data_IF_335169255376
#
_entry.id   IF_335169255376
#
_cell.length_a   1.000
_cell.length_b   1.000
_cell.length_c   1.000
_cell.angle_alpha   90.00
_cell.angle_beta   90.00
_cell.angle_gamma   90.00
#
_symmetry.space_group_name_H-M   'P 1'
#
loop_
_entity.id
_entity.type
_entity.pdbx_description
1 polymer ?
#
# COMPACT_ATOMS: atom_id res chain seq x y z
N UNK A 1 -1.20 -16.06 -19.09
CA UNK A 1 -1.04 -16.04 -17.62
C UNK A 1 0.27 -14.38 -17.69
N UNK A 2 1.37 -14.13 -17.99
CA UNK A 2 2.48 -13.37 -18.52
C UNK A 2 2.00 -13.27 -20.24
N UNK A 3 1.84 -11.70 -20.58
CA UNK A 3 1.77 -11.67 -22.43
C UNK A 3 3.01 -10.51 -22.14
N UNK A 4 3.64 -10.34 -23.36
CA UNK A 4 4.20 -9.61 -23.72
C UNK A 4 3.79 -8.14 -23.46
N UNK A 5 5.13 -7.35 -22.87
CA UNK A 5 4.15 -6.03 -21.94
C UNK A 5 4.48 -4.93 -23.20
N UNK A 6 5.25 -4.73 -23.74
CA UNK A 6 5.28 -4.05 -25.18
C UNK A 6 4.60 -4.37 -25.88
N UNK A 7 4.02 -5.65 -26.55
CA UNK A 7 2.78 -5.47 -27.44
C UNK A 7 1.80 -5.49 -26.98
N UNK A 8 1.68 -5.84 -25.90
CA UNK A 8 0.14 -6.17 -25.27
C UNK A 8 -0.08 -4.18 -24.66
N UNK A 9 0.67 -3.63 -24.81
CA UNK A 9 0.52 -1.70 -24.61
C UNK A 9 -0.39 -1.48 -25.98
N UNK A 10 0.78 -1.51 -26.57
CA UNK A 10 0.44 -1.53 -27.89
C UNK A 10 -0.87 -1.86 -28.68
N UNK A 11 -1.67 -3.28 -28.63
CA UNK A 11 -2.66 -3.56 -28.67
C UNK A 11 -3.75 -3.02 -27.63
N UNK A 12 -3.51 -2.79 -26.68
CA UNK A 12 -4.28 -2.07 -26.27
C UNK A 12 -4.74 -0.74 -26.29
N UNK A 13 -3.95 0.38 -26.86
CA UNK A 13 -4.46 1.43 -27.42
C UNK A 13 -4.77 1.51 -28.64
N UNK A 14 -4.55 0.58 -29.71
CA UNK A 14 -5.03 0.42 -31.06
C UNK A 14 -6.46 -0.55 -30.72
N UNK A 15 -6.47 -0.90 -30.13
CA UNK A 15 -8.26 -1.40 -29.75
C UNK A 15 -8.57 -3.08 -30.23
N UNK A 16 -7.04 -3.37 -30.83
CA UNK A 16 -6.77 -5.07 -30.93
C UNK A 16 -6.90 -6.01 -29.58
N UNK A 17 -6.48 -5.55 -28.54
CA UNK A 17 -6.09 -6.67 -27.26
C UNK A 17 -7.41 -7.42 -27.27
N UNK A 18 -7.11 -8.40 -26.65
CA UNK A 18 -8.25 -9.95 -25.96
C UNK A 18 -8.96 -9.05 -24.78
N UNK A 19 -10.13 -9.59 -24.99
CA UNK A 19 -11.00 -9.12 -24.28
C UNK A 19 -11.11 -8.85 -22.36
N UNK A 20 -9.96 -10.17 -22.53
CA UNK A 20 -9.74 -10.75 -21.16
C UNK A 20 -8.90 -9.36 -20.69
N UNK A 21 -7.94 -8.79 -21.29
CA UNK A 21 -7.05 -8.05 -20.83
C UNK A 21 -7.80 -6.40 -20.98
N UNK A 22 -8.72 -6.33 -21.52
CA UNK A 22 -9.59 -5.62 -20.90
C UNK A 22 -10.24 -5.12 -19.70
N UNK A 23 -10.87 -6.28 -19.18
CA UNK A 23 -11.56 -6.94 -18.65
C UNK A 23 -10.69 -6.95 -16.82
N UNK A 24 -9.37 -7.81 -16.90
CA UNK A 24 -8.96 -7.57 -15.93
C UNK A 24 -7.96 -6.40 -15.53
N UNK A 25 -7.44 -4.92 -16.59
CA UNK A 25 -6.85 -4.02 -16.23
C UNK A 25 -8.23 -3.30 -15.85
N UNK A 26 -9.31 -3.17 -16.13
CA UNK A 26 -10.61 -3.12 -16.03
C UNK A 26 -10.87 -3.22 -13.91
N UNK A 27 -11.21 -4.28 -13.75
CA UNK A 27 -11.31 -4.77 -12.74
C UNK A 27 -10.04 -3.84 -11.74
N UNK A 28 -8.90 -4.09 -12.15
CA UNK A 28 -8.04 -4.00 -11.56
C UNK A 28 -7.89 -2.51 -11.07
N UNK A 29 -7.95 -1.83 -12.27
CA UNK A 29 -7.89 -0.33 -11.72
C UNK A 29 -9.48 0.45 -11.04
N UNK A 30 -10.11 -0.35 -11.24
CA UNK A 30 -11.55 -0.04 -10.30
C UNK A 30 -10.98 -0.11 -8.69
N UNK A 31 -10.86 -1.62 -8.74
CA UNK A 31 -10.55 -2.22 -7.24
C UNK A 31 -9.39 -1.76 -6.58
N UNK A 32 -8.63 -0.71 -7.64
CA UNK A 32 -7.41 -0.06 -6.83
C UNK A 32 -8.11 1.22 -6.26
N UNK A 33 -8.89 1.65 -7.47
CA UNK A 33 -9.26 3.05 -7.24
C UNK A 33 -10.20 2.99 -5.87
N UNK A 34 -11.20 2.57 -5.96
CA UNK A 34 -12.02 2.01 -4.80
C UNK A 34 -12.05 2.24 -3.47
N UNK A 35 -10.67 1.05 -3.01
CA UNK A 35 -10.71 0.52 -2.33
C UNK A 35 -9.02 1.82 -1.79
N UNK A 36 -7.73 1.66 -2.51
CA UNK A 36 -6.89 2.78 -2.02
C UNK A 36 -7.50 4.05 -1.80
N UNK A 37 -8.24 5.06 -3.24
CA UNK A 37 -9.00 6.14 -3.31
C UNK A 37 -9.80 6.21 -2.05
N UNK A 38 -10.85 6.00 -2.72
CA UNK A 38 -12.22 6.17 -1.67
C UNK A 38 -12.15 5.67 -0.27
N UNK A 39 -11.45 4.69 -0.23
CA UNK A 39 -12.08 4.06 1.39
C UNK A 39 -10.87 3.66 1.88
N UNK A 40 -9.84 4.75 2.01
CA UNK A 40 -8.43 4.45 2.20
C UNK A 40 -8.45 3.57 3.83
N UNK A 41 -9.35 4.38 4.73
CA UNK A 41 -9.37 4.48 5.66
C UNK A 41 -9.88 3.39 6.49
N UNK A 42 -10.92 2.93 5.93
CA UNK A 42 -11.33 1.49 6.04
C UNK A 42 -10.45 0.35 6.14
N UNK A 43 -9.64 0.66 4.70
CA UNK A 43 -8.94 -0.52 4.54
C UNK A 43 -7.77 -0.59 5.52
N UNK A 44 -7.31 0.76 5.96
CA UNK A 44 -6.20 0.91 6.68
C UNK A 44 -6.80 -0.09 7.96
N UNK A 45 -7.87 0.50 8.22
CA UNK A 45 -8.00 -0.07 9.61
C UNK A 45 -8.93 -1.20 9.79
N UNK A 46 -9.32 -2.03 9.08
CA UNK A 46 -9.82 -2.98 8.97
C UNK A 46 -9.40 -4.86 8.00
N UNK A 47 -8.76 -4.12 7.20
CA UNK A 47 -8.36 -4.99 5.88
C UNK A 47 -6.86 -4.69 6.09
N UNK A 48 -5.64 -3.89 6.35
CA UNK A 48 -4.96 -4.16 6.12
C UNK A 48 -3.89 -4.82 6.87
N UNK A 49 -3.01 -5.54 6.34
CA UNK A 49 -2.97 -6.55 7.34
C UNK A 49 -1.34 -6.09 7.99
N UNK A 50 -0.98 -4.85 7.38
CA UNK A 50 0.38 -4.17 7.62
C UNK A 50 0.94 -3.75 9.12
N UNK A 51 -0.25 -3.34 9.93
CA UNK A 51 0.49 -2.84 11.29
C UNK A 51 0.92 -4.35 11.89
N UNK A 52 0.39 -5.39 11.61
CA UNK A 52 0.56 -6.82 12.31
C UNK A 52 2.07 -7.37 11.72
N UNK A 53 1.88 -7.50 10.50
CA UNK A 53 2.90 -7.94 9.86
C UNK A 53 4.11 -7.43 9.91
N UNK A 54 4.15 -6.05 9.71
CA UNK A 54 5.49 -5.05 9.85
C UNK A 54 6.32 -5.32 10.74
N UNK A 55 6.01 -5.70 11.78
CA UNK A 55 6.87 -5.63 13.10
C UNK A 55 7.67 -7.20 12.75
N UNK A 56 7.23 -8.32 12.01
CA UNK A 56 7.58 -9.31 11.76
C UNK A 56 8.51 -9.22 10.91
N UNK A 57 8.41 -8.43 9.92
CA UNK A 57 9.94 -7.76 9.10
C UNK A 57 10.96 -7.02 9.20
N UNK A 58 11.08 -6.76 10.91
CA UNK A 58 11.91 -5.62 11.03
C UNK A 58 12.91 -6.75 11.71
N UNK A 59 14.19 -6.42 11.84
CA UNK A 59 15.33 -6.93 12.41
C UNK A 59 15.86 -6.28 13.44
N UNK A 60 16.96 -6.88 13.98
CA UNK A 60 18.14 -5.47 15.28
C UNK A 60 18.73 -4.49 13.93
N UNK A 61 18.68 -5.22 13.09
CA UNK A 61 19.84 -4.14 11.65
C UNK A 61 18.90 -2.86 11.15
N UNK A 62 17.52 -3.28 11.26
CA UNK A 62 16.86 -2.44 10.42
C UNK A 62 16.13 -0.98 11.44
N UNK A 63 16.37 -0.53 10.35
CA UNK A 63 16.32 1.36 10.47
C UNK A 63 15.24 1.41 10.48
N UNK A 64 14.01 1.66 11.65
CA UNK A 64 13.18 2.19 11.79
C UNK A 64 12.99 3.63 11.94
N UNK A 65 11.70 4.36 11.01
CA UNK A 65 11.74 5.74 10.97
C UNK A 65 10.90 5.79 12.59
N UNK A 66 11.61 6.88 13.25
CA UNK A 66 10.59 7.14 14.25
C UNK A 66 10.89 8.93 14.65
N UNK A 67 10.07 10.01 15.01
CA UNK A 67 9.94 10.96 15.13
C UNK A 67 10.62 11.60 16.09
N UNK A 68 11.18 12.63 15.77
CA UNK A 68 12.27 13.48 16.42
C UNK A 68 11.34 13.49 17.72
N UNK A 69 12.37 13.57 19.09
CA UNK A 69 11.66 14.14 20.60
C UNK A 69 11.23 15.66 20.24
N UNK A 70 11.88 16.14 19.63
CA UNK A 70 11.30 17.96 19.84
C UNK A 70 10.24 18.51 19.02
N UNK A 71 9.48 17.53 18.19
CA UNK A 71 9.10 17.98 16.97
C UNK A 71 7.33 17.36 17.01
N UNK A 72 7.48 16.72 18.37
CA UNK A 72 5.92 15.74 18.08
C UNK A 72 4.98 16.41 19.62
N UNK A 73 3.61 16.68 19.17
CA UNK A 73 2.90 16.61 20.38
C UNK A 73 2.46 15.96 21.61
N UNK A 74 2.69 16.67 22.31
CA UNK A 74 3.01 15.16 23.89
C UNK A 74 1.79 14.40 23.77
N UNK A 75 1.67 13.58 23.31
CA UNK A 75 0.62 11.99 23.08
C UNK A 75 0.23 11.65 24.34
N UNK A 76 -0.61 11.96 25.15
CA UNK A 76 -1.02 11.15 25.94
C UNK A 76 -2.07 10.14 26.51
N UNK A 77 -2.40 8.91 26.60
CA UNK A 77 -2.77 8.94 28.02
C UNK A 77 -2.07 6.99 29.04
N UNK A 78 -1.53 6.90 28.03
CA UNK A 78 -0.36 5.72 28.96
C UNK A 78 0.97 5.37 28.53
N UNK A 79 1.75 6.07 29.56
CA UNK A 79 3.09 6.03 29.39
C UNK A 79 3.76 4.65 28.78
N UNK A 80 4.67 4.85 28.23
CA UNK A 80 6.44 5.27 28.91
C UNK A 80 7.14 5.96 27.29
N UNK A 81 7.71 7.03 27.62
CA UNK A 81 8.78 7.94 27.19
C UNK A 81 9.99 6.92 27.60
N UNK A 82 10.03 6.16 26.15
CA UNK A 82 11.45 5.57 26.02
C UNK A 82 12.21 6.96 25.14
N UNK A 83 12.87 7.79 26.01
CA UNK A 83 13.58 8.24 25.36
C UNK A 83 14.64 7.56 23.81
N UNK A 84 13.92 7.79 22.82
CA UNK A 84 15.23 7.44 21.87
C UNK A 84 16.24 8.15 22.11
N UNK A 85 17.56 7.62 21.93
CA UNK A 85 19.02 7.67 22.33
C UNK A 85 19.20 8.33 20.86
#
# INVERSE_FOLDING_TARGET
>A
YFADAPTLLGELFTGTAAAVAYITVAVLTATTYTFGGLMREQVCTYMCPWPRIQAAMLDESSLTVTYNDWRGEPRSRHAKKVQAA
#
